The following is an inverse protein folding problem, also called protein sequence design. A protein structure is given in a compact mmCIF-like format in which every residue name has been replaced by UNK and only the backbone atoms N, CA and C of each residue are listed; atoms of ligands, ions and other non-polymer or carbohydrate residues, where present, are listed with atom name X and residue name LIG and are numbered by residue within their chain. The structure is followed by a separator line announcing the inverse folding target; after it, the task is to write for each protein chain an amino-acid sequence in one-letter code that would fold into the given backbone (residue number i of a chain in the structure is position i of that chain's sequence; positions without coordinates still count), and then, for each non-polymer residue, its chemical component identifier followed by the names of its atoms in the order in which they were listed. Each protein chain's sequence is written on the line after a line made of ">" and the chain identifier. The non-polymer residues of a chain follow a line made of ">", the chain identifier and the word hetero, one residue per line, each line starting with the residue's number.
data_IF_512711119992
#
_entry.id   IF_512711119992
#
_cell.length_a   1.000
_cell.length_b   1.000
_cell.length_c   1.000
_cell.angle_alpha   90.00
_cell.angle_beta   90.00
_cell.angle_gamma   90.00
#
_symmetry.space_group_name_H-M   'P 1'
#
loop_
_entity.id
_entity.type
_entity.pdbx_description
1 polymer ?
#
# COMPACT_ATOMS: atom_id res chain seq x y z
N UNK A 1 -1.79 8.33 26.01
CA UNK A 1 -0.45 7.44 25.57
C UNK A 1 -1.04 6.40 24.41
N UNK A 2 -1.74 5.21 25.58
CA UNK A 2 -1.86 3.90 25.08
C UNK A 2 -2.99 4.28 24.10
N UNK A 3 -4.41 5.11 24.43
CA UNK A 3 -4.81 5.36 23.47
C UNK A 3 -4.57 5.96 21.82
N UNK A 4 -3.74 6.78 22.14
CA UNK A 4 -2.42 7.41 20.33
C UNK A 4 -2.08 6.17 19.86
N UNK A 5 -1.33 5.17 20.43
CA UNK A 5 -0.94 4.08 20.07
C UNK A 5 -2.20 3.34 19.23
N UNK A 6 -3.09 2.93 19.90
CA UNK A 6 -4.38 2.29 19.37
C UNK A 6 -5.13 3.12 18.04
N UNK A 7 -4.97 4.61 17.93
CA UNK A 7 -5.37 5.31 16.75
C UNK A 7 -4.48 5.10 15.97
N UNK A 8 -3.26 5.16 15.98
CA UNK A 8 -1.58 4.78 14.95
C UNK A 8 -2.43 3.41 14.37
N UNK A 9 -2.64 2.12 15.02
CA UNK A 9 -2.97 0.96 14.69
C UNK A 9 -3.90 0.75 13.93
N UNK A 10 -4.59 1.59 14.52
CA UNK A 10 -6.69 1.05 13.53
C UNK A 10 -6.10 2.30 12.24
N UNK A 11 -5.27 3.45 12.37
CA UNK A 11 -5.54 4.02 10.83
C UNK A 11 -4.36 3.11 9.83
N UNK A 12 -3.32 2.51 10.31
CA UNK A 12 -2.49 1.77 9.72
C UNK A 12 -3.52 0.44 9.15
N UNK A 13 -4.20 0.10 9.79
CA UNK A 13 -4.83 -0.81 8.78
C UNK A 13 -5.81 -0.51 8.16
N UNK A 14 -7.12 0.61 8.75
CA UNK A 14 -7.67 1.21 7.59
C UNK A 14 -7.06 1.56 6.15
N UNK A 15 -5.51 2.30 6.62
CA UNK A 15 -5.10 3.23 5.15
C UNK A 15 -4.54 2.21 4.34
N UNK A 16 -4.18 0.94 5.09
CA UNK A 16 -4.05 -0.46 4.31
C UNK A 16 -4.66 -0.94 3.70
N UNK A 17 -6.49 -1.52 3.81
CA UNK A 17 -6.93 -1.72 3.48
C UNK A 17 -8.08 -0.73 2.23
N UNK A 18 -8.14 0.90 2.95
CA UNK A 18 -8.50 1.67 1.90
C UNK A 18 -7.25 1.60 -0.13
N UNK A 19 -6.09 1.49 0.22
CA UNK A 19 -4.91 0.74 -0.57
C UNK A 19 -6.07 -0.15 -1.64
N UNK A 20 -6.14 -1.44 -1.21
CA UNK A 20 -7.01 -2.48 -1.67
C UNK A 20 -8.38 -2.36 -2.11
N UNK A 21 -8.88 -2.02 -1.07
CA UNK A 21 -10.42 -1.25 -1.47
C UNK A 21 -9.99 -0.45 -2.64
N UNK A 22 -9.28 0.55 -2.66
CA UNK A 22 -9.14 1.35 -4.23
C UNK A 22 -8.82 0.56 -5.41
N UNK A 23 -7.82 -0.25 -5.41
CA UNK A 23 -7.73 -0.96 -6.29
C UNK A 23 -9.12 -1.95 -7.01
N UNK A 24 -9.51 -2.53 -5.96
CA UNK A 24 -10.95 -3.01 -6.16
C UNK A 24 -11.83 -2.84 -6.83
N UNK A 25 -12.50 -1.21 -6.48
CA UNK A 25 -12.93 -0.01 -7.08
C UNK A 25 -12.50 0.39 -8.99
N UNK A 26 -11.06 0.52 -8.89
CA UNK A 26 -10.77 0.69 -10.06
C UNK A 26 -10.87 -0.60 -11.18
N UNK A 27 -10.89 -1.93 -10.35
CA UNK A 27 -10.92 -2.75 -11.14
C UNK A 27 -12.41 -3.08 -11.71
N UNK A 28 -13.64 -3.07 -10.62
CA UNK A 28 -14.86 -3.17 -10.90
C UNK A 28 -15.12 -2.18 -12.43
N UNK A 29 -14.56 -0.63 -11.81
CA UNK A 29 -15.44 0.44 -13.09
C UNK A 29 -14.69 0.12 -14.36
N UNK A 30 -13.76 -0.06 -14.23
CA UNK A 30 -12.32 0.23 -15.90
C UNK A 30 -12.25 -1.21 -16.20
N UNK A 31 -13.21 -2.18 -15.79
CA UNK A 31 -13.44 -3.93 -16.35
C UNK A 31 -12.14 -4.65 -17.06
N UNK A 32 -10.94 -3.62 -17.49
CA UNK A 32 -10.11 -4.02 -17.90
C UNK A 32 -8.43 -4.49 -16.95
N UNK A 33 -8.96 -4.00 -15.99
CA UNK A 33 -7.74 -4.18 -14.89
C UNK A 33 -7.36 -4.79 -14.57
N UNK A 34 -6.31 -5.11 -13.54
CA UNK A 34 -5.67 -6.16 -12.76
C UNK A 34 -5.29 -5.76 -11.51
N UNK A 35 -5.35 -4.85 -10.81
CA UNK A 35 -4.55 -4.14 -10.22
C UNK A 35 -5.07 -4.24 -8.99
N UNK A 36 -5.67 -4.93 -8.12
CA UNK A 36 -5.88 -5.87 -7.40
C UNK A 36 -5.10 -6.69 -7.04
N UNK A 37 -5.22 -7.86 -8.32
CA UNK A 37 -4.39 -9.30 -8.24
C UNK A 37 -3.05 -8.88 -8.33
N UNK A 38 -2.28 -7.84 -9.67
CA UNK A 38 -1.31 -7.09 -8.99
C UNK A 38 -0.63 -7.04 -7.82
N UNK A 39 -1.66 -6.58 -7.10
CA UNK A 39 -1.28 -5.43 -5.75
C UNK A 39 -1.47 -6.92 -4.51
N UNK A 40 -1.97 -8.02 -5.04
CA UNK A 40 -2.02 -9.34 -4.33
C UNK A 40 -0.67 -10.06 -4.59
N UNK A 41 0.00 -10.11 -5.76
CA UNK A 41 0.59 -10.99 -6.71
C UNK A 41 1.39 -11.35 -5.88
N UNK A 42 1.54 -12.84 -5.58
CA UNK A 42 2.83 -13.77 -4.55
C UNK A 42 2.98 -15.19 -5.66
N UNK A 43 2.44 -15.19 -7.07
CA UNK A 43 2.64 -16.78 -7.46
C UNK A 43 4.34 -16.67 -7.90
N UNK A 44 5.32 -15.69 -8.18
CA UNK A 44 6.85 -15.47 -7.82
C UNK A 44 7.17 -16.70 -6.41
N UNK A 45 6.50 -16.57 -5.99
CA UNK A 45 6.83 -17.62 -4.41
C UNK A 45 6.12 -18.58 -4.42
N UNK A 46 5.24 -18.79 -4.58
CA UNK A 46 3.76 -19.85 -4.04
C UNK A 46 3.27 -20.11 -5.21
N UNK A 47 2.65 -21.23 -5.82
CA UNK A 47 1.44 -21.52 -6.67
C UNK A 47 0.06 -20.91 -6.23
N UNK A 48 -0.49 -20.68 -7.26
CA UNK A 48 -1.98 -19.65 -6.75
C UNK A 48 -2.85 -20.36 -6.01
N UNK A 49 -3.08 -21.88 -6.37
CA UNK A 49 -3.79 -22.57 -6.32
C UNK A 49 -3.83 -23.23 -5.27
N UNK A 50 -2.72 -23.05 -4.28
CA UNK A 50 -2.19 -23.42 -3.12
C UNK A 50 -2.06 -22.06 -1.54
N UNK A 51 -2.58 -20.87 -2.42
CA UNK A 51 -2.85 -19.82 -1.60
C UNK A 51 -4.37 -18.98 -1.63
N UNK A 52 -4.91 -19.16 -0.66
CA UNK A 52 -6.08 -18.54 -1.00
C UNK A 52 -6.17 -17.02 -0.62
N UNK A 53 -6.90 -16.48 -1.69
CA UNK A 53 -7.17 -15.04 -1.58
C UNK A 53 -6.58 -13.67 0.04
N UNK A 54 -7.46 -14.78 0.68
CA UNK A 54 -7.22 -13.89 2.00
C UNK A 54 -6.43 -13.96 2.51
N UNK A 55 -5.11 -14.93 2.34
CA UNK A 55 -3.96 -14.68 2.93
C UNK A 55 -3.40 -13.87 2.02
N UNK A 56 -3.25 -13.91 0.68
CA UNK A 56 -2.47 -12.72 0.18
C UNK A 56 -2.90 -11.38 0.78
N UNK A 57 -4.18 -11.27 1.03
CA UNK A 57 -5.29 -9.96 1.29
C UNK A 57 -4.22 -9.29 2.81
N UNK A 58 -4.26 -10.44 3.50
CA UNK A 58 -3.54 -10.36 5.03
C UNK A 58 -2.14 -10.05 4.72
N UNK A 59 -1.46 -10.69 3.57
CA UNK A 59 0.21 -10.25 3.13
C UNK A 59 0.17 -8.64 2.81
N UNK A 60 -0.08 -8.49 2.25
CA UNK A 60 -0.47 -6.76 1.53
C UNK A 60 -1.16 -5.98 3.02
N UNK A 61 -2.25 -6.38 4.13
CA UNK A 61 -2.13 -5.40 5.05
C UNK A 61 -0.93 -5.70 5.70
N UNK A 62 -0.48 -6.53 6.20
CA UNK A 62 1.05 -6.42 6.79
C UNK A 62 2.10 -5.79 6.30
N UNK A 63 2.31 -5.57 5.20
CA UNK A 63 3.04 -4.71 4.38
C UNK A 63 2.47 -3.44 4.63
N UNK A 64 1.61 -2.94 4.43
CA UNK A 64 0.98 -1.51 4.18
C UNK A 64 0.72 -0.94 5.86
N UNK A 65 0.61 -1.83 7.09
CA UNK A 65 0.67 -1.75 8.23
C UNK A 65 2.27 -1.39 8.40
N UNK A 66 3.13 -2.29 7.91
CA UNK A 66 4.44 -2.32 8.65
C UNK A 66 4.95 -0.69 7.62
N UNK A 67 4.40 -0.73 7.12
CA UNK A 67 5.22 0.35 6.18
C UNK A 67 4.68 1.89 7.09
N UNK A 68 3.59 1.98 7.28
CA UNK A 68 2.80 3.02 8.37
C UNK A 68 3.86 3.11 9.64
N UNK A 69 3.56 1.61 10.39
CA UNK A 69 4.47 1.96 11.48
C UNK A 69 6.11 2.59 11.58
N UNK A 70 6.35 1.82 10.47
CA UNK A 70 8.02 2.68 10.10
C UNK A 70 7.93 4.34 10.02
N UNK A 71 7.16 4.52 8.85
CA UNK A 71 6.98 5.82 8.73
C UNK A 71 6.64 6.83 10.25
N UNK A 72 5.45 6.10 11.16
CA UNK A 72 5.58 6.91 12.68
C UNK A 72 6.97 6.77 13.70
N UNK A 73 7.72 5.82 13.56
CA UNK A 73 8.92 5.60 14.26
C UNK A 73 9.73 7.26 13.43
N UNK A 74 10.16 7.50 12.34
CA UNK A 74 10.22 8.39 11.57
C UNK A 74 10.14 9.36 12.22
N UNK A 75 8.99 9.69 12.00
CA UNK A 75 8.26 10.76 12.43
C UNK A 75 8.41 11.48 13.68
N UNK A 76 8.78 10.15 15.39
CA UNK A 76 8.82 10.28 15.90
C UNK A 76 10.16 10.62 16.62
N UNK A 77 11.23 10.23 15.70
CA UNK A 77 12.68 10.29 15.78
C UNK A 77 12.90 12.32 15.04
N UNK A 78 12.66 12.29 13.78
CA UNK A 78 12.79 13.38 12.82
C UNK A 78 11.93 13.49 12.26
N UNK A 79 11.00 14.96 12.51
CA UNK A 79 9.88 15.42 11.21
C UNK A 79 10.34 15.92 10.08
N UNK A 80 11.49 16.33 9.89
CA UNK A 80 12.37 16.29 8.78
C UNK A 80 12.92 15.11 7.81
N UNK A 81 12.95 14.11 8.50
CA UNK A 81 13.13 12.58 8.00
C UNK A 81 12.06 12.27 7.50
N UNK A 82 11.11 12.33 8.27
CA UNK A 82 9.92 11.84 7.91
C UNK A 82 9.01 12.34 6.62
N UNK A 83 9.05 13.43 6.10
CA UNK A 83 8.93 13.94 4.98
C UNK A 83 10.17 13.91 3.95
N UNK A 84 10.97 13.53 4.16
CA UNK A 84 12.10 13.11 3.43
C UNK A 84 12.24 11.79 3.22
N UNK A 85 11.23 10.91 3.33
CA UNK A 85 11.61 9.60 3.70
C UNK A 85 10.13 9.29 2.22
N UNK A 86 8.96 10.47 2.14
CA UNK A 86 8.15 9.99 1.22
C UNK A 86 8.84 9.97 -0.23
N UNK A 87 9.85 10.30 -0.32
CA UNK A 87 10.84 10.31 -1.82
C UNK A 87 11.17 9.43 -2.02
N UNK A 88 11.70 8.26 -1.38
CA UNK A 88 12.03 6.94 -1.50
C UNK A 88 10.67 6.03 -1.81
N UNK A 89 9.36 6.42 -0.72
CA UNK A 89 8.48 5.52 -1.31
C UNK A 89 8.00 5.66 -2.22
N UNK A 90 7.76 6.70 -2.89
CA UNK A 90 7.27 6.89 -4.10
C UNK A 90 7.96 6.57 -5.57
N UNK A 91 9.43 6.57 -5.27
CA UNK A 91 10.37 5.83 -6.07
C UNK A 91 9.61 4.06 -6.14
N UNK A 92 9.78 3.72 -5.15
CA UNK A 92 9.36 1.85 -4.75
C UNK A 92 8.32 2.15 -5.51
N UNK A 93 6.88 2.64 -5.30
CA UNK A 93 5.77 2.60 -6.18
C UNK A 93 6.12 2.55 -7.59
N UNK A 94 6.38 3.79 -8.12
CA UNK A 94 6.69 4.00 -9.61
C UNK A 94 7.64 2.54 -10.20
N UNK A 95 8.41 1.85 -9.24
CA UNK A 95 9.33 0.79 -9.99
C UNK A 95 8.49 -0.40 -9.41
N UNK A 96 7.22 -0.52 -8.51
CA UNK A 96 6.74 -1.95 -8.31
C UNK A 96 5.85 -2.48 -8.90
N UNK A 97 5.71 -1.59 -9.78
CA UNK A 97 4.65 -1.86 -10.51
C UNK A 97 4.81 -2.96 -11.99
N UNK A 98 6.52 -2.01 -12.99
CA UNK A 98 6.52 -2.91 -13.79
C UNK A 98 7.76 -4.20 -13.02
N UNK A 99 8.29 -3.99 -11.57
CA UNK A 99 8.59 -4.85 -11.44
C UNK A 99 7.83 -6.10 -10.80
N UNK A 100 6.54 -5.96 -10.20
CA UNK A 100 5.97 -7.07 -10.11
C UNK A 100 5.35 -7.82 -11.57
N UNK A 101 5.13 -7.13 -12.69
CA UNK A 101 4.22 -7.43 -13.82
C UNK A 101 5.81 -8.64 -14.40
N UNK A 102 7.27 -8.09 -14.56
CA UNK A 102 8.27 -8.33 -14.98
C UNK A 102 8.60 -9.80 -14.18
N UNK A 103 8.53 -9.78 -12.70
CA UNK A 103 8.38 -11.09 -11.97
C UNK A 103 7.09 -12.21 -11.78
N UNK A 104 5.93 -11.67 -12.51
CA UNK A 104 4.80 -12.53 -12.30
C UNK A 104 4.60 -13.89 -13.34
N UNK A 105 4.23 -15.28 -12.53
CA UNK A 105 4.04 -16.10 -13.11
C UNK A 105 2.82 -16.12 -14.08
N UNK A 106 1.95 -15.28 -14.08
CA UNK A 106 0.17 -15.59 -14.71
C UNK A 106 0.64 -14.13 -15.85
N UNK A 107 0.14 -14.84 -17.43
CA UNK A 107 0.48 -14.00 -18.40
C UNK A 107 -0.51 -13.17 -19.29
N UNK A 108 -1.38 -13.29 -17.95
CA UNK A 108 -2.35 -12.19 -18.38
C UNK A 108 -2.00 -10.69 -17.84
N UNK A 109 -0.71 -10.44 -16.90
CA UNK A 109 0.00 -9.52 -16.34
C UNK A 109 0.52 -8.68 -17.12
N UNK A 110 0.42 -7.90 -18.42
CA UNK A 110 1.16 -7.44 -19.37
C UNK A 110 1.61 -5.64 -19.11
N UNK A 111 1.99 -4.99 -19.28
CA UNK A 111 2.26 -3.59 -18.78
C UNK A 111 1.39 -2.74 -19.68
N UNK A 112 1.16 -2.04 -19.10
CA UNK A 112 -0.35 -1.01 -19.07
C UNK A 112 -0.12 0.02 -18.60
N UNK A 113 -0.26 1.41 -19.83
CA UNK A 113 0.02 2.60 -19.29
C UNK A 113 -0.89 3.07 -18.14
N UNK A 114 -2.35 2.63 -18.60
CA UNK A 114 -3.77 3.54 -17.22
C UNK A 114 -3.85 2.65 -16.34
N UNK A 115 -3.23 1.00 -16.18
CA UNK A 115 -3.19 0.60 -14.83
C UNK A 115 -1.98 1.19 -14.19
N UNK A 116 -1.00 1.40 -14.61
CA UNK A 116 0.01 2.08 -14.13
C UNK A 116 -0.07 3.50 -13.45
N UNK A 117 -0.97 4.22 -14.61
CA UNK A 117 -1.38 5.64 -13.94
C UNK A 117 -2.45 5.16 -12.68
N UNK A 118 -3.51 4.40 -12.05
CA UNK A 118 -4.22 3.75 -11.66
C UNK A 118 -3.58 3.64 -10.51
N UNK A 119 -2.46 2.63 -10.18
CA UNK A 119 -1.75 2.08 -9.64
C UNK A 119 -1.22 3.43 -8.64
N UNK A 120 -0.63 4.34 -9.29
CA UNK A 120 0.23 5.66 -8.62
C UNK A 120 -0.75 6.29 -8.25
N UNK A 121 -2.32 6.74 -8.53
CA UNK A 121 -3.64 7.36 -8.00
C UNK A 121 -3.69 6.75 -6.74
N UNK A 122 -3.58 5.22 -6.69
CA UNK A 122 -4.13 4.14 -5.32
C UNK A 122 -2.86 5.09 -4.14
N UNK A 123 -1.51 4.66 -4.57
CA UNK A 123 -0.54 4.97 -3.79
C UNK A 123 -0.20 5.93 -3.17
N UNK A 124 -0.76 6.98 -4.37
CA UNK A 124 -0.55 8.38 -3.68
C UNK A 124 -1.35 9.02 -2.70
N UNK A 125 -2.89 8.34 -2.89
CA UNK A 125 -4.26 8.19 -1.73
C UNK A 125 -3.45 7.60 -0.67
N UNK A 126 -2.86 6.64 -0.63
CA UNK A 126 -2.10 5.80 0.68
C UNK A 126 -1.30 6.69 0.84
N UNK A 127 -0.33 7.26 0.79
CA UNK A 127 0.69 8.27 1.06
C UNK A 127 0.10 9.57 1.67
N UNK A 128 -0.63 10.28 0.86
CA UNK A 128 -1.72 11.65 1.65
C UNK A 128 -2.29 10.96 2.75
N UNK A 129 -3.06 10.09 2.80
CA UNK A 129 -3.57 9.59 4.02
C UNK A 129 -2.57 9.30 5.74
N UNK A 130 -1.38 8.59 5.05
CA UNK A 130 -0.18 8.21 5.95
C UNK A 130 0.13 9.66 6.67
N UNK A 131 0.59 10.71 5.26
CA UNK A 131 0.74 12.10 5.53
C UNK A 131 0.24 12.85 6.54
N UNK A 132 -0.99 13.30 6.56
CA UNK A 132 -2.18 13.67 7.12
C UNK A 132 -2.39 12.77 8.57
N UNK A 133 -2.65 11.47 8.47
CA UNK A 133 -2.77 10.69 10.04
C UNK A 133 -1.78 10.48 10.88
N UNK A 134 -0.66 10.78 10.95
CA UNK A 134 0.45 10.63 11.33
C UNK A 134 0.68 11.65 12.45
N UNK A 135 1.07 12.94 11.93
CA UNK A 135 0.95 14.06 12.35
C UNK A 135 -0.39 14.62 13.31
N UNK A 136 -1.33 14.51 12.54
CA UNK A 136 -2.58 14.94 13.55
C UNK A 136 -3.06 13.97 14.47
N UNK A 137 -2.39 12.46 14.44
CA UNK A 137 -2.86 11.44 16.23
C UNK A 137 -1.90 12.39 16.37
N UNK A 138 -0.20 12.50 16.23
CA UNK A 138 0.66 12.30 16.79
C UNK A 138 0.86 13.93 17.65
N UNK A 139 0.34 14.83 17.04
CA UNK A 139 -0.08 16.21 18.05
C UNK A 139 -1.23 16.42 18.82
N UNK A 140 -2.23 15.67 18.73
CA UNK A 140 -3.40 15.86 19.72
C UNK A 140 -2.98 15.28 21.04
N UNK A 141 -3.35 16.08 21.61
CA UNK A 141 -3.00 16.05 23.43
C UNK A 141 -4.20 14.45 23.72
N UNK A 142 -3.94 13.23 23.66
CA UNK A 142 -4.89 12.10 23.67
C UNK A 142 -4.25 11.18 24.91
#
# INVERSE_FOLDING_TARGET
>A
MWLRYGYHLLCAFIISALLLITTMVMDVLLQSTHLTQLLLNIDFLVDPKNVPIIVEGLIHLCIGFTIYVIFLIIYQYSKSLYYLAYFPLIIIFIIMYPFLIAIAQRSFFTFSWPEYFWWMVAHIIFMVLMAICIPTISNKHL
#
